data_IF_233517880745
#
_entry.id   IF_233517880745
#
_cell.length_a   1.000
_cell.length_b   1.000
_cell.length_c   1.000
_cell.angle_alpha   90.00
_cell.angle_beta   90.00
_cell.angle_gamma   90.00
#
_symmetry.space_group_name_H-M   'P 1'
#
loop_
_entity.id
_entity.type
_entity.pdbx_description
1 polymer ?
#
# COMPACT_ATOMS: atom_id res chain seq x y z
N UNK A 1 15.27 -14.99 -26.00
CA UNK A 1 14.45 -14.51 -25.31
C UNK A 1 15.40 -14.70 -23.77
N UNK A 2 15.70 -13.37 -23.06
CA UNK A 2 16.20 -13.57 -22.02
C UNK A 2 15.72 -13.77 -20.67
N UNK A 3 15.96 -15.01 -20.41
CA UNK A 3 15.12 -14.73 -18.81
C UNK A 3 16.83 -14.52 -17.77
N UNK A 4 16.66 -13.80 -17.33
CA UNK A 4 17.10 -12.56 -16.52
C UNK A 4 16.36 -13.57 -15.10
N UNK A 5 17.68 -14.54 -14.79
CA UNK A 5 17.28 -15.71 -13.53
C UNK A 5 17.80 -13.86 -12.41
N UNK A 6 16.55 -13.03 -11.81
CA UNK A 6 16.96 -12.01 -11.07
C UNK A 6 16.67 -12.56 -9.33
N UNK A 7 18.32 -13.13 -8.71
CA UNK A 7 18.57 -13.33 -7.50
C UNK A 7 18.15 -12.36 -6.78
N UNK A 8 16.99 -12.17 -6.08
CA UNK A 8 17.12 -10.76 -5.39
C UNK A 8 17.63 -11.84 -3.80
N UNK A 9 18.28 -10.92 -3.36
CA UNK A 9 19.24 -11.41 -2.02
C UNK A 9 18.47 -11.73 -0.92
N UNK A 10 17.22 -10.96 -0.64
CA UNK A 10 16.06 -10.50 -0.11
C UNK A 10 14.99 -11.34 0.32
N UNK A 11 14.72 -12.37 -1.14
CA UNK A 11 13.48 -12.85 -1.25
C UNK A 11 13.72 -14.23 -0.27
N UNK A 12 15.09 -15.00 -0.29
CA UNK A 12 15.44 -16.45 -0.05
C UNK A 12 14.97 -17.66 -0.67
N UNK A 13 14.35 -17.17 -1.94
CA UNK A 13 13.98 -18.19 -2.94
C UNK A 13 14.41 -17.85 -4.34
N UNK A 14 14.76 -18.29 -5.12
CA UNK A 14 15.68 -18.18 -6.25
C UNK A 14 14.46 -18.39 -7.63
N UNK A 15 13.43 -17.21 -7.71
CA UNK A 15 12.44 -17.36 -8.82
C UNK A 15 12.94 -16.64 -10.14
N UNK A 16 12.67 -17.03 -11.32
CA UNK A 16 12.55 -16.10 -12.75
C UNK A 16 11.14 -15.96 -12.99
N UNK A 17 10.89 -15.22 -13.68
CA UNK A 17 9.84 -14.66 -13.83
C UNK A 17 9.54 -13.49 -14.81
N UNK A 18 8.95 -13.09 -15.81
CA UNK A 18 7.96 -12.12 -16.26
C UNK A 18 8.10 -10.61 -15.46
N UNK A 19 8.65 -9.68 -15.78
CA UNK A 19 8.48 -8.48 -15.61
C UNK A 19 7.47 -7.87 -15.70
N UNK A 20 6.22 -7.59 -14.97
CA UNK A 20 5.37 -6.50 -15.46
C UNK A 20 5.30 -5.16 -15.48
N UNK A 21 5.26 -5.07 -13.95
CA UNK A 21 5.33 -3.53 -14.05
C UNK A 21 6.08 -3.17 -12.46
N UNK A 22 6.28 -1.74 -12.45
CA UNK A 22 6.89 -1.27 -11.35
C UNK A 22 5.91 -0.06 -10.74
N UNK A 23 5.32 0.03 -9.39
CA UNK A 23 4.56 1.25 -8.22
C UNK A 23 5.58 2.17 -8.67
N UNK A 24 4.32 3.21 -7.85
CA UNK A 24 5.13 4.25 -7.83
C UNK A 24 5.88 4.65 -6.84
N UNK A 25 5.57 3.87 -6.04
CA UNK A 25 6.87 3.71 -4.74
C UNK A 25 8.12 3.00 -4.61
N UNK A 26 7.84 2.09 -5.96
CA UNK A 26 9.25 1.29 -6.62
C UNK A 26 8.97 -0.02 -6.63
N UNK A 27 8.05 -0.56 -5.72
CA UNK A 27 8.33 -2.04 -5.95
C UNK A 27 8.07 -2.41 -7.63
N UNK A 28 8.60 -3.50 -7.65
CA UNK A 28 8.80 -4.32 -8.96
C UNK A 28 7.92 -5.60 -8.85
N UNK A 29 7.19 -6.12 -9.70
CA UNK A 29 6.35 -7.01 -9.41
C UNK A 29 6.34 -8.09 -10.86
N UNK A 30 6.07 -9.47 -10.47
CA UNK A 30 6.86 -10.47 -11.56
C UNK A 30 5.91 -11.81 -11.31
N UNK A 31 6.16 -11.99 -12.95
CA UNK A 31 4.65 -13.74 -12.78
C UNK A 31 5.55 -14.65 -13.42
N UNK A 32 5.35 -15.94 -13.15
CA UNK A 32 5.42 -17.03 -14.13
C UNK A 32 4.73 -17.50 -13.73
N UNK A 33 3.80 -18.52 -14.59
CA UNK A 33 1.98 -19.45 -14.92
C UNK A 33 2.95 -20.90 -15.30
N UNK A 34 3.89 -20.83 -15.73
CA UNK A 34 4.56 -22.29 -15.93
C UNK A 34 4.68 -23.04 -15.09
N UNK A 35 6.24 -22.41 -14.41
CA UNK A 35 7.17 -23.41 -13.80
C UNK A 35 7.21 -23.12 -12.53
N UNK A 36 5.49 -22.40 -11.67
CA UNK A 36 5.48 -22.47 -10.38
C UNK A 36 4.22 -23.22 -9.81
N UNK A 37 4.45 -23.44 -8.62
CA UNK A 37 2.97 -23.92 -8.16
C UNK A 37 1.83 -22.50 -7.98
N UNK A 38 0.77 -23.32 -7.66
CA UNK A 38 -0.85 -22.20 -8.22
C UNK A 38 -0.65 -21.58 -6.44
N UNK A 39 -0.65 -20.13 -6.53
CA UNK A 39 -0.26 -19.56 -5.33
C UNK A 39 0.42 -18.41 -5.35
N UNK A 40 1.82 -19.34 -6.24
CA UNK A 40 3.47 -18.82 -6.08
C UNK A 40 3.55 -18.37 -7.53
N UNK A 41 2.29 -18.40 -8.71
CA UNK A 41 3.06 -17.75 -9.63
C UNK A 41 3.63 -16.37 -9.77
N UNK A 42 2.79 -15.26 -8.97
CA UNK A 42 2.59 -13.88 -8.37
C UNK A 42 3.78 -13.75 -7.29
N UNK A 43 4.46 -12.64 -7.65
CA UNK A 43 5.25 -12.24 -6.54
C UNK A 43 5.90 -10.79 -6.70
N UNK A 44 6.42 -9.82 -5.92
CA UNK A 44 6.78 -8.71 -5.35
C UNK A 44 8.47 -8.39 -4.87
N UNK A 45 9.71 -7.86 -5.26
CA UNK A 45 10.41 -7.64 -4.86
C UNK A 45 10.39 -6.24 -4.27
N UNK A 46 10.59 -6.17 -3.34
CA UNK A 46 9.84 -4.09 -2.89
C UNK A 46 11.39 -3.55 -2.66
N UNK A 47 10.91 -2.30 -2.83
CA UNK A 47 12.17 -1.08 -3.10
C UNK A 47 12.76 -1.53 -1.84
N UNK A 48 12.19 -1.23 -0.18
CA UNK A 48 12.86 -1.14 0.82
C UNK A 48 12.90 -2.22 1.67
N UNK A 49 14.07 -2.34 2.41
CA UNK A 49 14.39 -3.82 3.05
C UNK A 49 13.90 -3.94 4.52
N UNK A 50 12.87 -3.46 4.69
CA UNK A 50 11.89 -3.85 5.81
C UNK A 50 10.84 -4.36 4.95
N UNK A 51 10.98 -5.17 3.58
CA UNK A 51 9.51 -5.77 3.43
C UNK A 51 8.12 -5.62 4.05
N UNK A 52 7.83 -4.81 3.84
CA UNK A 52 6.45 -4.55 4.64
C UNK A 52 5.14 -4.67 3.63
N UNK A 53 4.36 -5.51 3.72
CA UNK A 53 3.86 -5.52 2.81
C UNK A 53 2.82 -4.59 2.37
N UNK A 54 2.25 -3.83 3.67
CA UNK A 54 1.73 -2.34 4.11
C UNK A 54 2.34 -1.52 3.01
N UNK A 55 3.60 -1.70 1.84
CA UNK A 55 3.55 -0.56 1.14
C UNK A 55 3.24 -0.92 -0.33
N UNK A 56 2.62 -1.95 -0.93
CA UNK A 56 1.81 -2.76 -1.74
C UNK A 56 0.65 -1.43 -2.17
N UNK A 57 0.83 -0.90 -2.87
CA UNK A 57 -0.26 -0.26 -3.83
C UNK A 57 -2.12 -0.75 -3.77
N UNK A 58 -2.75 -0.58 -3.76
CA UNK A 58 -4.13 -0.95 -3.73
C UNK A 58 -4.51 -2.17 -4.86
N UNK A 59 -4.32 -1.83 -6.00
CA UNK A 59 -4.52 -2.02 -7.12
C UNK A 59 -3.93 -3.14 -7.20
N UNK A 60 -2.14 -3.40 -6.89
CA UNK A 60 -1.34 -4.42 -7.10
C UNK A 60 -1.92 -5.43 -5.77
N UNK A 61 -2.33 -5.08 -4.88
CA UNK A 61 -2.67 -6.28 -3.66
C UNK A 61 -3.51 -6.58 -4.14
N UNK A 62 -4.59 -6.44 -5.12
CA UNK A 62 -5.59 -7.07 -5.82
C UNK A 62 -5.08 -8.29 -6.63
N UNK A 63 -4.38 -7.58 -7.18
CA UNK A 63 -3.51 -8.34 -8.62
C UNK A 63 -2.74 -9.67 -7.91
N UNK A 64 -1.83 -9.49 -7.07
CA UNK A 64 -0.85 -10.77 -5.85
C UNK A 64 -1.63 -11.27 -5.44
N UNK A 65 -3.33 -10.44 -4.99
CA UNK A 65 -4.19 -11.91 -4.41
C UNK A 65 -4.96 -12.53 -4.91
N UNK A 66 -4.52 -12.98 -6.27
CA UNK A 66 -5.71 -13.30 -7.28
C UNK A 66 -6.81 -12.98 -7.59
N UNK A 67 -7.39 -11.60 -7.28
CA UNK A 67 -8.67 -10.93 -7.25
C UNK A 67 -8.86 -10.41 -8.37
N UNK A 68 -7.91 -10.17 -8.92
CA UNK A 68 -8.16 -9.63 -10.36
C UNK A 68 -7.04 -10.62 -11.32
N UNK A 69 -7.19 -10.80 -12.89
CA UNK A 69 -6.29 -11.58 -13.66
C UNK A 69 -5.49 -10.15 -14.09
N UNK A 70 -5.89 -9.06 -14.47
CA UNK A 70 -5.11 -7.77 -15.15
C UNK A 70 -4.55 -6.94 -14.28
N UNK A 71 -3.43 -6.88 -14.40
CA UNK A 71 -2.17 -5.87 -13.40
C UNK A 71 -3.37 -4.49 -13.78
N UNK A 72 -2.74 -3.53 -12.64
CA UNK A 72 -3.42 -2.18 -12.41
C UNK A 72 -2.77 -1.80 -14.03
N UNK A 73 -1.76 -1.54 -14.62
CA UNK A 73 -1.45 -1.23 -15.67
C UNK A 73 -2.09 -1.33 -16.97
N UNK A 74 -2.85 -2.40 -16.76
CA UNK A 74 -3.67 -2.92 -18.09
C UNK A 74 -5.44 -2.61 -17.60
N UNK A 75 -5.69 -2.99 -16.12
CA UNK A 75 -7.18 -2.63 -16.48
C UNK A 75 -7.31 -0.95 -16.07
N UNK A 76 -8.11 -0.90 -17.04
CA UNK A 76 -8.47 0.86 -17.40
C UNK A 76 -9.77 1.33 -15.76
N UNK A 77 -10.38 0.13 -15.28
CA UNK A 77 -11.06 0.73 -13.95
C UNK A 77 -9.64 0.79 -12.65
N UNK A 78 -9.15 0.08 -12.91
CA UNK A 78 -7.97 0.24 -11.85
C UNK A 78 -6.75 1.99 -12.04
N UNK A 79 -6.70 2.26 -13.36
CA UNK A 79 -6.45 3.30 -13.55
C UNK A 79 -7.38 4.51 -13.14
N UNK A 80 -8.55 4.54 -13.39
CA UNK A 80 -9.50 5.59 -13.19
C UNK A 80 -9.38 5.62 -11.43
N UNK A 81 -8.53 7.32 -11.35
CA UNK A 81 -8.83 7.95 -9.93
C UNK A 81 -10.33 8.77 -9.82
N UNK A 82 -10.52 8.33 -8.70
CA UNK A 82 -11.67 8.97 -8.11
C UNK A 82 -11.28 10.51 -7.27
N UNK A 83 -12.19 11.66 -7.14
CA UNK A 83 -12.02 12.72 -6.64
C UNK A 83 -11.45 12.64 -5.64
N UNK A 84 -11.56 11.84 -4.67
CA UNK A 84 -11.61 11.78 -3.46
C UNK A 84 -10.76 10.50 -2.58
N UNK A 85 -10.41 10.23 -3.80
CA UNK A 85 -8.70 9.16 -3.48
C UNK A 85 -7.80 9.71 -3.28
N UNK A 86 -6.81 9.67 -2.06
CA UNK A 86 -5.63 9.87 -2.08
C UNK A 86 -4.65 9.78 -3.55
N UNK A 87 -3.77 10.85 -3.96
CA UNK A 87 -3.06 10.47 -4.99
C UNK A 87 -1.88 9.63 -4.94
N UNK A 88 -1.51 9.43 -3.74
CA UNK A 88 -0.80 8.57 -3.46
C UNK A 88 -1.08 7.76 -2.32
N UNK A 89 -0.08 6.63 -2.73
CA UNK A 89 -0.41 4.96 -1.37
C UNK A 89 0.21 5.51 -0.09
N UNK A 90 -0.30 5.29 1.26
CA UNK A 90 0.36 5.30 2.29
C UNK A 90 0.26 4.71 2.69
N UNK A 91 1.49 3.73 3.34
CA UNK A 91 1.89 2.64 4.25
C UNK A 91 0.83 2.53 5.83
N UNK A 92 0.87 1.61 6.24
CA UNK A 92 0.53 1.31 7.21
C UNK A 92 1.97 2.25 9.07
N UNK A 93 1.15 3.34 9.43
CA UNK A 93 2.17 3.63 10.47
C UNK A 93 1.85 3.26 11.96
N UNK A 94 1.47 2.24 11.92
CA UNK A 94 1.44 1.53 13.86
C UNK A 94 3.20 1.59 14.33
N UNK A 95 2.75 1.97 15.34
CA UNK A 95 4.40 2.26 16.21
C UNK A 95 5.52 3.38 15.66
N UNK A 96 4.83 4.05 14.77
CA UNK A 96 5.78 5.11 14.13
C UNK A 96 5.42 6.24 14.87
N UNK A 97 5.56 7.85 15.05
CA UNK A 97 5.04 9.17 15.19
C UNK A 97 3.73 9.30 14.60
N UNK A 98 3.82 8.90 13.32
CA UNK A 98 2.57 9.13 12.39
C UNK A 98 1.19 7.86 12.74
N UNK A 99 1.26 7.04 13.65
CA UNK A 99 0.43 6.06 13.91
C UNK A 99 -0.85 7.18 14.21
N UNK A 100 -2.03 6.56 14.29
CA UNK A 100 -3.10 6.85 13.88
C UNK A 100 -3.83 7.09 15.64
N UNK A 101 -4.42 8.11 15.98
CA UNK A 101 -4.50 8.74 17.48
C UNK A 101 -5.65 8.81 17.48
N UNK A 102 -6.33 7.90 18.38
CA UNK A 102 -8.08 8.08 18.38
C UNK A 102 -8.14 9.39 19.08
N UNK A 103 -9.34 10.24 18.73
CA UNK A 103 -9.62 11.41 19.86
C UNK A 103 -11.46 11.29 19.84
N UNK A 104 -12.23 12.07 20.78
CA UNK A 104 -13.76 11.99 20.48
C UNK A 104 -13.49 13.36 19.24
N UNK A 105 -14.68 12.71 18.47
CA UNK A 105 -14.75 13.51 17.31
C UNK A 105 -16.02 14.60 17.55
N UNK A 106 -16.89 14.26 18.86
CA UNK A 106 -17.80 15.41 19.58
C UNK A 106 -17.42 16.46 20.31
N UNK A 107 -17.74 17.85 20.41
CA UNK A 107 -17.37 19.02 21.00
C UNK A 107 -18.51 18.56 22.67
N UNK A 108 -17.92 18.98 23.60
CA UNK A 108 -18.23 18.89 24.58
C UNK A 108 -20.69 19.16 24.59
N UNK A 109 -20.93 18.44 25.19
CA UNK A 109 -22.36 18.80 25.31
C UNK A 109 -23.21 19.69 25.75
N UNK A 110 -22.25 20.03 27.03
CA UNK A 110 -22.51 21.35 28.03
C UNK A 110 -21.37 22.21 27.65
N UNK A 111 -21.66 23.33 27.97
CA UNK A 111 -21.12 24.69 27.72
C UNK A 111 -20.81 25.31 28.77
N UNK A 112 -19.44 25.67 29.71
CA UNK A 112 -19.48 26.09 30.65
C UNK A 112 -19.83 27.14 30.97
N UNK A 113 -20.23 28.17 31.77
CA UNK A 113 -19.80 29.44 31.85
C UNK A 113 -18.51 30.05 31.83
N UNK A 114 -18.45 31.31 30.99
CA UNK A 114 -16.90 31.54 30.53
C UNK A 114 -16.99 32.98 32.14
N UNK A 115 -16.08 33.21 33.13
CA UNK A 115 -16.22 34.14 33.80
C UNK A 115 -16.04 35.23 33.59
N UNK A 116 -16.54 36.42 33.89
CA UNK A 116 -16.00 37.97 33.68
C UNK A 116 -15.88 38.92 34.69
N UNK A 117 -14.43 39.47 35.14
CA UNK A 117 -14.17 39.98 36.30
C UNK A 117 -14.50 41.13 36.10
N UNK A 118 -15.69 42.04 36.62
CA UNK A 118 -15.83 43.14 36.70
C UNK A 118 -15.66 44.10 38.14
N UNK A 119 -15.10 44.87 38.25
CA UNK A 119 -14.28 45.88 39.40
C UNK A 119 -15.49 46.13 40.16
N UNK A 120 -15.48 46.33 41.45
CA UNK A 120 -16.71 46.72 42.24
C UNK A 120 -16.74 48.60 42.22
N UNK A 121 -18.09 49.13 41.77
CA UNK A 121 -18.23 50.52 42.22
C UNK A 121 -18.14 50.90 43.76
#
# INVERSE_FOLDING_TARGET
MLFIKYTSWETGDTKAGTFIAKDRYGNKYFENLEDELPLRTRWVDYKDDEFSPCQIEPGWHAWISYMVDKPPTEDLLLQQKQPWQLPDHRPTFTMSRAAFKTYSTVKPKITAWTPETVERA
#
